data_IF_958518742306
#
_entry.id   IF_958518742306
#
_cell.length_a   1.000
_cell.length_b   1.000
_cell.length_c   1.000
_cell.angle_alpha   90.00
_cell.angle_beta   90.00
_cell.angle_gamma   90.00
#
_symmetry.space_group_name_H-M   'P 1'
#
loop_
_entity.id
_entity.type
_entity.pdbx_description
1 polymer ?
#
# COMPACT_ATOMS: atom_id res chain seq x y z
N UNK A 1 13.26 12.88 2.75
CA UNK A 1 13.28 14.50 3.26
C UNK A 1 12.02 14.53 3.82
N UNK A 2 12.20 15.10 4.82
CA UNK A 2 11.01 16.11 5.58
C UNK A 2 10.35 17.08 5.66
N UNK A 3 9.12 16.34 4.87
CA UNK A 3 8.23 17.90 4.44
C UNK A 3 7.44 18.76 5.46
N UNK A 4 7.90 19.93 5.38
CA UNK A 4 7.50 20.99 7.10
C UNK A 4 6.63 21.76 6.92
N UNK A 5 5.27 21.18 5.88
CA UNK A 5 4.22 22.25 5.89
C UNK A 5 4.31 23.34 5.86
N UNK A 6 5.69 24.30 5.63
CA UNK A 6 5.42 25.59 5.16
C UNK A 6 5.09 26.02 3.93
N UNK A 7 4.51 24.94 3.18
CA UNK A 7 4.12 25.67 1.40
C UNK A 7 2.74 26.28 1.12
N UNK A 8 1.57 26.25 2.40
CA UNK A 8 0.42 26.88 1.94
C UNK A 8 0.37 28.70 1.76
N UNK A 9 1.69 29.03 1.61
CA UNK A 9 1.32 30.86 1.90
C UNK A 9 0.71 31.29 0.56
N UNK A 10 -0.06 30.67 -0.48
CA UNK A 10 -0.87 30.68 -1.50
C UNK A 10 -2.22 29.67 -1.41
N UNK A 11 -3.31 30.69 -1.37
CA UNK A 11 -4.24 30.07 -1.36
C UNK A 11 -4.44 28.22 -2.51
N UNK A 12 -4.76 26.82 -2.21
CA UNK A 12 -4.71 25.86 -2.84
C UNK A 12 -6.12 26.57 -3.86
N UNK A 13 -5.92 27.27 -4.68
CA UNK A 13 -6.62 27.77 -5.63
C UNK A 13 -7.83 26.60 -6.26
N UNK A 14 -7.18 25.05 -5.97
CA UNK A 14 -7.97 24.04 -7.24
C UNK A 14 -9.05 22.83 -6.32
N UNK A 15 -9.18 23.35 -4.87
CA UNK A 15 -10.37 22.42 -3.85
C UNK A 15 -11.65 22.98 -4.42
N UNK A 16 -12.44 21.90 -4.81
CA UNK A 16 -14.18 22.02 -4.77
C UNK A 16 -14.30 22.48 -3.80
N UNK A 17 -14.16 21.55 -2.38
CA UNK A 17 -14.47 22.06 -0.78
C UNK A 17 -14.04 22.51 -0.39
N UNK A 18 -14.14 23.34 0.76
CA UNK A 18 -13.80 24.43 1.89
C UNK A 18 -13.02 23.77 3.04
N UNK A 19 -14.34 22.18 3.21
CA UNK A 19 -13.92 21.68 4.37
C UNK A 19 -13.89 20.11 4.18
N UNK A 20 -13.57 19.42 4.96
CA UNK A 20 -13.33 17.97 5.09
C UNK A 20 -15.12 17.23 5.62
N UNK A 21 -15.64 18.19 6.17
CA UNK A 21 -17.01 17.77 6.14
C UNK A 21 -17.88 18.07 4.83
N UNK A 22 -17.84 19.37 4.37
CA UNK A 22 -18.53 19.01 2.98
C UNK A 22 -17.85 18.37 1.83
N UNK A 23 -16.91 17.76 1.74
CA UNK A 23 -16.03 16.55 1.11
C UNK A 23 -16.78 15.01 1.60
N UNK A 24 -17.65 15.25 2.56
CA UNK A 24 -17.96 13.88 3.32
C UNK A 24 -19.45 14.34 2.68
N UNK A 25 -20.17 14.99 2.27
CA UNK A 25 -21.49 15.17 2.54
C UNK A 25 -22.02 15.34 0.99
N UNK A 26 -20.78 15.88 -0.10
CA UNK A 26 -21.09 16.18 -1.02
C UNK A 26 -20.06 15.32 -2.14
N UNK A 27 -19.20 15.08 -2.00
CA UNK A 27 -18.45 13.67 -2.48
C UNK A 27 -18.15 12.59 -2.19
N UNK A 28 -18.89 12.02 -0.93
CA UNK A 28 -18.70 10.84 -0.18
C UNK A 28 -17.67 10.49 0.35
N UNK A 29 -16.81 11.09 0.87
CA UNK A 29 -15.38 10.84 1.29
C UNK A 29 -15.54 10.13 2.58
N UNK A 30 -15.28 8.86 2.96
CA UNK A 30 -15.23 8.25 4.21
C UNK A 30 -13.50 8.63 4.15
N UNK A 31 -13.52 8.86 5.56
CA UNK A 31 -11.88 9.10 6.32
C UNK A 31 -11.88 7.66 7.07
N UNK A 32 -11.06 7.56 6.78
CA UNK A 32 -10.11 6.73 7.86
C UNK A 32 -10.49 6.83 9.11
N UNK A 33 -11.34 5.88 10.35
CA UNK A 33 -11.05 6.11 11.99
C UNK A 33 -9.95 7.19 12.11
N UNK A 34 -9.06 6.70 12.37
CA UNK A 34 -7.92 7.97 12.62
C UNK A 34 -8.02 8.98 12.19
N UNK A 35 -8.06 9.37 11.00
CA UNK A 35 -8.16 10.90 10.01
C UNK A 35 -9.67 11.39 10.37
N UNK A 36 -10.94 10.65 10.58
CA UNK A 36 -11.75 11.12 11.12
C UNK A 36 -12.24 11.51 13.13
N UNK A 37 -11.30 10.92 13.38
CA UNK A 37 -10.88 11.67 14.75
C UNK A 37 -10.17 13.26 14.80
N UNK A 38 -9.34 13.44 13.88
CA UNK A 38 -8.87 13.99 13.86
C UNK A 38 -9.83 15.75 12.93
N UNK A 39 -10.61 15.64 12.50
CA UNK A 39 -11.45 16.19 11.30
C UNK A 39 -12.35 17.00 12.59
N UNK A 40 -12.55 18.32 13.39
CA UNK A 40 -13.34 19.64 13.56
C UNK A 40 -14.21 20.34 12.37
N UNK A 41 -15.57 20.46 13.07
CA UNK A 41 -16.38 21.03 12.30
C UNK A 41 -16.09 22.30 11.89
N UNK A 42 -15.12 22.70 12.25
CA UNK A 42 -14.09 24.45 11.54
C UNK A 42 -13.01 24.40 10.97
N UNK A 43 -12.57 23.12 10.80
CA UNK A 43 -11.33 22.68 10.27
C UNK A 43 -11.49 23.05 8.33
N UNK A 44 -10.57 23.95 8.18
CA UNK A 44 -10.38 23.49 6.49
C UNK A 44 -9.65 22.72 6.15
N UNK A 45 -10.36 22.32 4.28
CA UNK A 45 -9.24 21.47 3.72
C UNK A 45 -7.71 21.10 3.84
N UNK A 46 -7.32 22.50 3.83
CA UNK A 46 -5.78 23.16 3.30
C UNK A 46 -4.80 22.19 4.99
N UNK A 47 -5.85 23.01 6.22
CA UNK A 47 -5.70 22.36 7.95
C UNK A 47 -5.74 21.14 7.46
N UNK A 48 -6.58 20.14 6.90
CA UNK A 48 -6.68 18.83 6.77
C UNK A 48 -5.28 18.22 6.22
N UNK A 49 -5.45 18.76 5.49
CA UNK A 49 -3.71 18.21 4.00
C UNK A 49 -2.70 18.40 5.31
N UNK A 50 -2.43 19.84 6.05
CA UNK A 50 -1.23 20.16 6.28
C UNK A 50 -0.66 19.16 7.48
N UNK A 51 -2.04 18.94 8.62
CA UNK A 51 -1.99 17.82 9.83
C UNK A 51 -1.60 16.62 9.12
N UNK A 52 -2.26 16.14 8.29
CA UNK A 52 -2.33 14.39 7.52
C UNK A 52 -0.49 14.42 7.44
N UNK A 53 0.09 15.70 6.61
CA UNK A 53 1.64 15.47 6.00
C UNK A 53 2.56 15.98 6.79
N UNK A 54 1.71 16.69 8.05
CA UNK A 54 2.85 16.62 9.44
C UNK A 54 2.91 15.16 9.84
N UNK A 55 2.07 14.77 10.00
CA UNK A 55 1.57 13.08 10.90
C UNK A 55 2.49 12.11 10.08
N UNK A 56 3.10 12.61 8.73
CA UNK A 56 3.58 11.48 7.45
C UNK A 56 2.66 10.48 7.35
N UNK A 57 1.27 10.98 7.67
CA UNK A 57 -0.14 9.91 6.47
C UNK A 57 -0.25 10.59 5.02
N UNK A 58 0.67 10.34 4.33
CA UNK A 58 1.06 10.71 2.94
C UNK A 58 -0.12 10.01 1.91
N UNK A 59 -0.50 9.16 2.37
CA UNK A 59 -1.92 8.18 1.92
C UNK A 59 -2.70 9.08 1.90
N UNK A 60 -2.72 9.14 3.08
CA UNK A 60 -4.10 9.46 3.48
C UNK A 60 -4.36 11.38 3.14
N UNK A 61 -3.08 11.82 3.35
CA UNK A 61 -3.39 13.29 2.63
C UNK A 61 -3.94 12.54 1.16
N UNK A 62 -3.02 12.49 0.27
CA UNK A 62 -3.49 12.03 -0.78
C UNK A 62 -4.85 11.38 -1.21
N UNK A 63 -5.46 10.35 -0.79
CA UNK A 63 -6.59 9.86 -0.47
C UNK A 63 -7.44 11.59 0.10
N UNK A 64 -7.57 12.19 1.31
CA UNK A 64 -8.49 13.00 1.10
C UNK A 64 -8.42 14.01 -0.41
N UNK A 65 -7.23 14.72 -0.37
CA UNK A 65 -6.81 15.57 -2.13
C UNK A 65 -7.47 15.23 -3.56
N UNK A 66 -7.70 13.76 -3.36
CA UNK A 66 -8.56 12.82 -4.30
C UNK A 66 -10.03 13.33 -4.41
N UNK A 67 -10.53 13.61 -3.13
CA UNK A 67 -12.07 14.07 -2.91
C UNK A 67 -12.34 15.57 -2.65
N UNK A 68 -11.35 16.37 -2.39
CA UNK A 68 -11.10 17.53 -2.22
C UNK A 68 -10.71 18.23 -3.67
N UNK A 69 -10.14 17.70 -4.37
CA UNK A 69 -9.71 18.64 -6.02
C UNK A 69 -10.76 18.57 -7.07
N UNK A 70 -10.29 19.55 -7.84
CA UNK A 70 -10.99 19.37 -9.02
C UNK A 70 -10.98 18.02 -10.16
N UNK A 71 -12.13 17.45 -10.49
CA UNK A 71 -12.31 16.47 -11.06
C UNK A 71 -11.05 16.61 -12.54
N UNK A 72 -11.20 17.21 -13.07
CA UNK A 72 -9.91 17.66 -14.31
C UNK A 72 -8.63 17.93 -13.75
N UNK A 73 -8.24 18.28 -12.39
CA UNK A 73 -7.12 18.41 -11.90
C UNK A 73 -6.86 17.55 -11.24
N UNK A 74 -7.67 16.70 -10.87
CA UNK A 74 -7.05 15.41 -10.26
C UNK A 74 -7.03 14.26 -11.18
N UNK A 75 -7.27 14.23 -12.33
CA UNK A 75 -7.25 13.47 -13.54
C UNK A 75 -6.05 13.83 -14.23
N UNK A 76 -5.70 14.83 -13.79
CA UNK A 76 -4.15 15.28 -14.60
C UNK A 76 -3.54 14.72 -13.42
N UNK A 77 -3.20 15.20 -12.37
CA UNK A 77 -2.54 14.62 -10.84
C UNK A 77 -2.66 13.07 -11.19
N UNK A 78 -3.17 12.35 -11.11
CA UNK A 78 -3.59 10.90 -11.40
C UNK A 78 -2.84 10.41 -12.86
N UNK A 79 -2.82 11.50 -13.83
CA UNK A 79 -2.06 11.30 -14.95
C UNK A 79 -0.46 11.28 -15.14
N UNK A 80 -0.16 12.69 -14.01
CA UNK A 80 1.22 12.59 -13.68
C UNK A 80 1.84 11.53 -13.06
N UNK A 81 1.45 11.40 -12.03
CA UNK A 81 1.67 10.03 -11.53
C UNK A 81 2.12 8.79 -12.21
N UNK A 82 1.50 8.26 -13.18
CA UNK A 82 1.10 7.40 -13.87
C UNK A 82 2.64 7.79 -14.75
N UNK A 83 2.81 8.90 -15.67
CA UNK A 83 4.00 9.41 -16.02
C UNK A 83 5.22 9.05 -15.54
N UNK A 84 5.29 9.66 -14.00
CA UNK A 84 6.64 9.62 -12.81
C UNK A 84 6.57 8.35 -12.93
N UNK A 85 6.05 7.50 -12.50
CA UNK A 85 6.11 5.95 -12.18
C UNK A 85 6.73 5.43 -13.74
N UNK A 86 6.07 5.44 -14.72
CA UNK A 86 6.74 4.71 -15.65
C UNK A 86 7.90 5.42 -16.57
N UNK A 87 8.30 6.45 -16.09
CA UNK A 87 9.85 7.40 -16.29
C UNK A 87 10.75 6.59 -15.26
N UNK A 88 10.32 6.76 -14.19
CA UNK A 88 11.46 5.86 -13.23
C UNK A 88 11.61 4.32 -13.63
N UNK A 89 10.72 3.76 -13.27
CA UNK A 89 10.50 2.84 -14.50
C UNK A 89 11.48 1.89 -15.69
N UNK A 90 11.72 2.88 -16.33
CA UNK A 90 12.09 3.19 -17.61
C UNK A 90 14.11 3.62 -17.65
N UNK A 91 13.92 4.13 -16.86
CA UNK A 91 14.92 5.13 -16.34
C UNK A 91 15.80 3.84 -15.29
N UNK A 92 15.28 3.23 -14.33
CA UNK A 92 16.07 2.14 -13.86
C UNK A 92 16.19 0.88 -15.26
N UNK A 93 15.67 0.36 -15.70
CA UNK A 93 15.89 -0.15 -16.77
C UNK A 93 16.92 -0.28 -17.52
N UNK A 94 16.97 1.57 -17.60
CA UNK A 94 18.37 1.88 -18.59
C UNK A 94 19.96 1.74 -17.89
N UNK A 95 20.02 1.64 -16.51
CA UNK A 95 20.77 1.78 -15.44
C UNK A 95 20.98 0.43 -15.20
N UNK A 96 20.03 -0.70 -15.28
CA UNK A 96 20.48 -2.36 -14.45
C UNK A 96 19.36 -2.80 -15.83
N UNK A 97 20.00 -2.92 -16.88
CA UNK A 97 18.78 -3.67 -17.86
C UNK A 97 18.41 -4.93 -17.12
N UNK A 98 18.92 -5.73 -15.83
CA UNK A 98 18.53 -6.89 -15.32
C UNK A 98 17.37 -6.68 -14.76
N UNK A 99 16.19 -7.34 -15.10
CA UNK A 99 14.87 -7.39 -14.04
C UNK A 99 15.15 -7.31 -12.74
N UNK A 100 14.29 -6.91 -11.84
CA UNK A 100 14.06 -7.25 -10.62
C UNK A 100 14.71 -9.09 -10.23
N UNK A 101 13.28 -9.47 -10.53
CA UNK A 101 13.73 -11.46 -10.89
C UNK A 101 15.63 -11.68 -11.16
N UNK A 102 15.72 -11.08 -11.99
CA UNK A 102 17.31 -11.69 -13.09
C UNK A 102 17.40 -10.76 -12.25
N UNK A 103 17.94 -9.87 -11.06
CA UNK A 103 18.81 -9.63 -9.73
C UNK A 103 18.81 -10.45 -8.92
N UNK A 104 17.26 -10.64 -8.58
CA UNK A 104 17.39 -11.62 -7.27
C UNK A 104 18.12 -12.80 -7.84
N UNK A 105 17.77 -13.64 -8.55
CA UNK A 105 18.51 -14.53 -9.63
C UNK A 105 20.05 -14.71 -9.27
N UNK A 106 20.39 -13.82 -10.32
CA UNK A 106 21.89 -13.59 -9.87
C UNK A 106 22.37 -13.05 -8.24
N UNK A 107 21.66 -12.15 -7.76
CA UNK A 107 22.47 -12.51 -6.23
C UNK A 107 22.02 -14.00 -5.59
N UNK A 108 21.02 -14.74 -5.65
CA UNK A 108 21.00 -15.75 -5.16
C UNK A 108 21.71 -17.03 -5.60
N UNK A 109 22.26 -16.36 -7.22
CA UNK A 109 23.41 -17.46 -7.53
C UNK A 109 24.91 -17.00 -6.83
N UNK A 110 24.99 -15.46 -6.80
CA UNK A 110 26.49 -15.03 -6.22
C UNK A 110 26.32 -16.34 -4.70
N UNK A 111 25.57 -15.62 -3.72
CA UNK A 111 25.84 -16.66 -2.79
C UNK A 111 25.60 -17.84 -2.93
N UNK A 112 25.11 -18.37 -3.59
CA UNK A 112 25.01 -19.94 -3.62
C UNK A 112 26.71 -20.48 -3.82
N UNK A 113 27.26 -19.52 -5.03
CA UNK A 113 28.28 -19.57 -5.56
C UNK A 113 29.47 -19.26 -4.47
N UNK A 114 29.13 -18.26 -3.71
CA UNK A 114 30.00 -18.66 -2.00
C UNK A 114 30.00 -19.46 -1.42
N UNK A 115 28.82 -20.08 -1.30
CA UNK A 115 28.44 -20.93 0.34
C UNK A 115 29.20 -22.29 -1.10
N UNK A 116 29.30 -22.62 -1.93
CA UNK A 116 30.31 -23.92 -2.76
C UNK A 116 31.29 -23.41 -2.01
N UNK A 117 32.03 -22.00 -2.16
CA UNK A 117 33.76 -22.01 -1.08
C UNK A 117 33.43 -22.88 0.07
N UNK A 118 34.28 -23.89 -0.31
CA UNK A 118 34.06 -24.97 1.47
C UNK A 118 34.82 -24.34 2.54
N UNK A 119 35.30 -23.60 2.29
CA UNK A 119 36.13 -22.95 3.71
C UNK A 119 34.81 -21.79 4.22
N UNK A 120 34.07 -20.86 3.76
CA UNK A 120 32.98 -20.64 4.60
C UNK A 120 31.72 -21.55 5.07
N UNK A 121 31.52 -22.85 3.71
CA UNK A 121 30.46 -23.76 4.59
C UNK A 121 31.10 -24.64 5.91
N UNK A 122 32.74 -25.11 5.62
CA UNK A 122 33.44 -25.27 7.02
C UNK A 122 33.47 -24.09 8.09
N UNK A 123 33.61 -22.82 7.98
CA UNK A 123 33.47 -22.07 9.05
C UNK A 123 32.27 -22.24 9.74
N UNK A 124 31.16 -22.37 8.98
CA UNK A 124 29.62 -22.39 9.31
C UNK A 124 29.79 -23.44 9.97
N UNK A 125 30.14 -24.38 9.94
CA UNK A 125 29.96 -26.06 10.08
C UNK A 125 30.91 -25.81 12.19
N UNK A 126 31.64 -24.90 11.58
CA UNK A 126 32.46 -25.32 13.27
C UNK A 126 32.13 -23.96 14.32
N UNK A 127 31.64 -23.23 13.70
CA UNK A 127 30.80 -21.95 14.58
C UNK A 127 29.51 -22.85 15.13
N UNK A 128 28.85 -23.69 14.40
CA UNK A 128 27.57 -24.25 14.84
C UNK A 128 27.82 -25.70 15.26
N UNK A 129 28.99 -26.38 15.42
CA UNK A 129 29.54 -27.53 16.20
C UNK A 129 30.15 -26.73 17.42
N UNK A 130 30.72 -25.19 17.55
CA UNK A 130 31.22 -24.60 18.15
C UNK A 130 30.02 -24.38 19.50
N UNK A 131 28.76 -23.95 19.05
CA UNK A 131 27.43 -23.47 19.77
C UNK A 131 26.84 -24.94 20.40
N UNK A 132 27.46 -25.65 20.39
CA UNK A 132 26.78 -26.91 20.83
C UNK A 132 25.09 -27.49 20.08
N UNK A 133 25.10 -26.32 18.56
CA UNK A 133 23.31 -26.61 18.54
C UNK A 133 22.93 -28.10 17.42
N UNK A 134 21.89 -28.53 18.07
CA UNK A 134 21.80 -29.64 17.20
C UNK A 134 21.42 -29.33 15.56
N UNK A 135 21.32 -28.37 15.18
CA UNK A 135 21.19 -27.51 13.84
C UNK A 135 22.90 -27.93 12.76
N UNK A 136 23.58 -28.20 13.80
CA UNK A 136 25.01 -28.64 12.76
C UNK A 136 24.59 -30.27 12.37
N UNK A 137 24.30 -31.29 13.39
CA UNK A 137 24.51 -32.56 12.81
C UNK A 137 22.69 -32.40 11.84
N UNK A 138 21.78 -31.65 11.91
CA UNK A 138 20.94 -31.95 10.75
C UNK A 138 21.02 -31.37 9.26
N UNK A 139 22.66 -30.25 9.31
CA UNK A 139 22.87 -29.72 8.33
C UNK A 139 23.52 -31.00 7.31
N UNK A 140 24.38 -31.75 8.49
CA UNK A 140 25.22 -32.76 8.03
C UNK A 140 24.64 -34.26 7.39
N UNK A 141 23.23 -34.35 7.86
CA UNK A 141 22.79 -35.39 7.48
C UNK A 141 21.92 -34.85 5.96
N UNK A 142 21.71 -33.54 5.95
CA UNK A 142 21.60 -32.90 4.26
C UNK A 142 22.06 -32.88 3.43
N UNK A 143 23.79 -33.03 3.97
CA UNK A 143 24.97 -32.79 3.15
C UNK A 143 25.62 -34.19 2.65
N UNK A 144 25.02 -35.32 2.64
CA UNK A 144 25.13 -36.81 2.41
C UNK A 144 25.26 -36.76 1.01
N UNK A 145 25.52 -37.53 0.55
CA UNK A 145 26.25 -38.20 -1.00
C UNK A 145 24.94 -38.76 -2.20
N UNK A 146 24.19 -38.64 -1.26
CA UNK A 146 23.08 -39.61 -2.02
C UNK A 146 21.99 -38.54 -2.15
N UNK A 147 21.66 -37.56 -3.10
CA UNK A 147 20.40 -36.67 -3.34
C UNK A 147 20.87 -36.63 -5.46
N UNK A 148 20.08 -38.44 -5.15
CA UNK A 148 20.25 -38.80 -6.72
C UNK A 148 18.10 -38.58 -7.13
N UNK A 149 17.84 -37.53 -6.09
CA UNK A 149 15.98 -37.84 -6.57
C UNK A 149 15.59 -36.64 -7.56
N UNK A 150 14.98 -36.60 -8.66
CA UNK A 150 15.08 -35.80 -9.78
C UNK A 150 13.44 -34.66 -9.47
N UNK A 151 13.55 -34.62 -8.14
CA UNK A 151 12.55 -33.45 -7.93
C UNK A 151 13.39 -32.06 -7.80
N UNK A 152 13.80 -31.23 -8.12
CA UNK A 152 14.35 -29.86 -7.77
C UNK A 152 14.88 -29.43 -6.46
N UNK A 153 15.82 -30.22 -6.40
CA UNK A 153 16.92 -30.20 -5.02
C UNK A 153 16.37 -28.75 -4.48
N UNK A 154 16.79 -27.39 -5.53
CA UNK A 154 16.83 -26.18 -5.00
C UNK A 154 15.55 -25.83 -4.13
N UNK A 155 14.31 -26.48 -4.80
CA UNK A 155 12.56 -26.18 -4.09
C UNK A 155 12.86 -27.05 -2.58
N UNK A 156 13.58 -28.07 -2.28
CA UNK A 156 13.19 -28.53 -1.71
C UNK A 156 14.28 -27.87 -0.25
N UNK A 157 15.81 -27.37 -0.89
CA UNK A 157 16.84 -26.71 -0.18
C UNK A 157 16.03 -25.44 0.56
N UNK A 158 15.51 -24.61 -0.43
CA UNK A 158 14.80 -23.14 -0.27
C UNK A 158 13.80 -23.15 1.08
N UNK A 159 13.00 -24.31 0.34
CA UNK A 159 11.72 -24.66 1.71
C UNK A 159 12.37 -25.10 3.30
N UNK A 160 13.83 -26.03 3.38
CA UNK A 160 13.42 -26.53 4.40
C UNK A 160 15.01 -24.85 5.09
N UNK A 161 15.08 -24.43 4.38
CA UNK A 161 16.37 -23.48 4.36
C UNK A 161 15.31 -22.13 5.41
N UNK A 162 14.51 -21.93 4.56
CA UNK A 162 13.62 -21.06 5.25
C UNK A 162 13.16 -21.09 6.14
N UNK A 163 12.82 -22.64 6.65
CA UNK A 163 12.27 -23.00 8.23
C UNK A 163 13.41 -22.69 9.09
N UNK A 164 14.20 -22.94 8.89
CA UNK A 164 15.64 -22.53 9.78
C UNK A 164 15.69 -21.60 10.14
N UNK A 165 15.94 -20.30 9.20
CA UNK A 165 15.81 -19.06 8.95
C UNK A 165 14.81 -18.90 10.23
N UNK A 166 13.67 -19.08 10.05
CA UNK A 166 12.36 -19.13 10.44
C UNK A 166 12.39 -19.23 12.13
N UNK A 167 12.96 -20.28 12.58
CA UNK A 167 13.85 -20.84 13.76
C UNK A 167 14.54 -20.15 14.07
N UNK A 168 15.72 -19.97 13.71
CA UNK A 168 16.67 -19.03 14.33
C UNK A 168 16.34 -17.50 14.45
N UNK A 169 15.60 -17.15 13.69
CA UNK A 169 15.05 -15.05 13.65
C UNK A 169 14.58 -15.28 15.32
N UNK A 170 13.89 -16.16 15.69
CA UNK A 170 13.21 -16.15 16.98
C UNK A 170 14.04 -16.40 18.15
N UNK A 171 15.23 -17.20 17.52
CA UNK A 171 16.23 -17.66 18.96
C UNK A 171 17.00 -16.23 19.13
N UNK A 172 17.57 -15.50 17.89
CA UNK A 172 18.16 -14.57 17.98
C UNK A 172 17.42 -13.32 18.75
N UNK A 173 15.87 -13.29 18.33
CA UNK A 173 15.41 -12.15 19.16
C UNK A 173 15.47 -12.32 20.57
N UNK A 174 15.24 -13.50 20.91
CA UNK A 174 15.18 -13.90 22.79
C UNK A 174 16.08 -14.03 23.29
N UNK A 175 17.20 -14.21 22.60
CA UNK A 175 18.60 -13.58 23.57
C UNK A 175 19.05 -12.46 23.33
N UNK A 176 18.37 -11.23 22.51
CA UNK A 176 18.72 -9.77 22.58
C UNK A 176 17.70 -9.57 22.95
N UNK A 177 16.41 -10.07 23.93
CA UNK A 177 15.60 -9.44 24.88
C UNK A 177 16.13 -9.35 26.06
N UNK A 178 16.85 -10.45 26.11
CA UNK A 178 17.43 -10.89 27.45
C UNK A 178 18.85 -10.96 27.14
N UNK A 179 19.44 -10.33 26.67
CA UNK A 179 20.95 -9.36 26.63
C UNK A 179 20.31 -8.05 27.20
N UNK A 180 19.52 -7.10 26.31
CA UNK A 180 18.57 -6.09 26.84
C UNK A 180 18.33 -5.99 28.49
N UNK A 181 17.69 -6.82 29.19
CA UNK A 181 17.02 -7.16 30.45
C UNK A 181 18.57 -7.48 31.28
N UNK A 182 19.66 -7.84 31.10
CA UNK A 182 20.72 -8.58 31.27
C UNK A 182 21.49 -7.25 31.47
N UNK A 183 21.59 -6.09 30.93
CA UNK A 183 22.39 -4.89 30.74
C UNK A 183 21.56 -4.20 31.58
N UNK A 184 20.32 -3.78 32.22
CA UNK A 184 20.25 -3.01 33.59
C UNK A 184 20.70 -3.48 34.32
N UNK A 185 21.60 -2.31 35.29
CA UNK A 185 21.86 -2.63 36.95
C UNK A 185 20.34 -3.95 38.02
N UNK A 186 21.06 -5.16 38.39
CA UNK A 186 20.46 -5.88 39.05
C UNK A 186 19.45 -5.30 39.97
N UNK A 187 19.30 -3.93 40.19
CA UNK A 187 18.61 -3.24 41.35
C UNK A 187 17.16 -2.48 40.97
N UNK A 188 17.57 -2.45 39.20
CA UNK A 188 16.39 -1.52 38.22
C UNK A 188 15.73 -2.47 37.87
N UNK A 189 16.45 -3.94 37.76
CA UNK A 189 15.56 -5.05 36.90
C UNK A 189 14.78 -5.48 37.70
N UNK A 190 15.18 -5.50 38.94
CA UNK A 190 14.35 -6.15 40.18
C UNK A 190 13.22 -5.21 40.69
N UNK A 191 13.85 -3.67 40.56
CA UNK A 191 12.47 -2.87 41.16
C UNK A 191 11.55 -2.73 39.30
N UNK A 192 12.22 -3.24 38.53
CA UNK A 192 11.09 -3.08 37.23
C UNK A 192 10.14 -4.29 37.32
N UNK A 193 10.74 -5.84 37.90
CA UNK A 193 10.25 -6.36 38.34
C UNK A 193 9.25 -6.64 39.16
N UNK A 194 9.07 -5.69 40.63
CA UNK A 194 8.90 -5.71 41.33
C UNK A 194 7.43 -4.39 41.58
N UNK A 195 7.58 -3.53 40.17
CA UNK A 195 6.29 -2.42 40.03
C UNK A 195 5.51 -3.33 39.25
N UNK A 196 6.37 -4.12 38.03
CA UNK A 196 5.23 -5.15 37.12
C UNK A 196 4.74 -6.19 38.28
N UNK A 197 4.97 -6.98 38.91
CA UNK A 197 4.38 -7.59 40.08
C UNK A 197 3.49 -6.72 40.95
N UNK A 198 3.80 -5.88 41.59
CA UNK A 198 2.98 -4.63 42.13
C UNK A 198 1.59 -4.53 41.45
N UNK A 199 2.15 -4.01 39.78
CA UNK A 199 0.67 -3.47 38.73
C UNK A 199 -0.15 -4.87 38.83
N UNK A 200 0.82 -5.80 38.54
CA UNK A 200 -0.07 -7.06 38.46
C UNK A 200 -1.06 -7.55 39.50
N UNK A 201 -0.43 -8.07 40.64
CA UNK A 201 -1.53 -7.85 42.08
C UNK A 201 -2.21 -6.88 42.17
N UNK A 202 -2.28 -5.10 42.29
CA UNK A 202 -3.27 -4.41 42.19
C UNK A 202 -4.21 -4.47 40.95
N UNK A 203 -4.15 -4.97 39.98
CA UNK A 203 -5.10 -5.37 38.72
C UNK A 203 -5.31 -6.47 38.84
N UNK A 204 -5.03 -7.44 39.66
CA UNK A 204 -5.70 -8.81 39.97
C UNK A 204 -6.87 -8.15 41.23
N UNK A 205 -6.19 -7.91 41.54
CA UNK A 205 -7.53 -7.21 43.11
C UNK A 205 -8.49 -6.12 42.39
N UNK A 206 -8.05 -5.82 41.80
CA UNK A 206 -9.50 -4.36 40.55
C UNK A 206 -10.24 -5.41 39.83
N UNK A 207 -9.46 -6.73 39.43
CA UNK A 207 -10.36 -7.59 38.22
C UNK A 207 -11.10 -8.91 38.63
N UNK A 208 -10.46 -9.21 39.78
CA UNK A 208 -10.87 -10.61 40.58
C UNK A 208 -9.59 -11.63 39.61
N UNK A 209 -9.46 -11.17 38.58
CA UNK A 209 -8.51 -12.18 37.55
C UNK A 209 -7.05 -11.97 36.97
N UNK A 210 -6.34 -12.55 37.78
CA UNK A 210 -4.80 -12.39 37.34
C UNK A 210 -4.56 -12.43 36.00
N UNK A 211 -3.67 -11.20 35.82
CA UNK A 211 -3.45 -10.74 34.71
C UNK A 211 -2.92 -11.70 33.65
N UNK A 212 -2.12 -12.39 34.19
CA UNK A 212 -1.37 -13.23 33.22
C UNK A 212 -2.46 -14.58 32.65
N UNK A 213 -3.52 -14.47 33.75
CA UNK A 213 -4.32 -15.85 33.31
C UNK A 213 -5.60 -14.81 32.28
N UNK A 214 -5.80 -13.36 32.57
CA UNK A 214 -6.75 -12.54 31.33
C UNK A 214 -6.03 -12.82 30.26
N UNK A 215 -4.29 -12.46 30.27
CA UNK A 215 -3.95 -12.27 29.22
C UNK A 215 -3.85 -13.84 28.40
N UNK A 216 -3.55 -14.67 29.17
CA UNK A 216 -3.95 -16.24 28.20
C UNK A 216 -5.12 -16.22 28.18
N UNK A 217 -6.28 -15.62 28.80
CA UNK A 217 -7.80 -15.87 28.25
C UNK A 217 -8.44 -15.13 27.10
N UNK A 218 -7.50 -14.20 26.62
CA UNK A 218 -7.33 -13.14 25.60
C UNK A 218 -6.63 -13.93 24.33
N UNK A 219 -5.36 -14.43 24.96
CA UNK A 219 -4.97 -15.38 23.71
C UNK A 219 -6.14 -16.30 23.15
N UNK A 220 -6.30 -16.82 24.38
CA UNK A 220 -7.60 -17.92 24.00
C UNK A 220 -8.37 -17.39 23.16
N UNK A 221 -9.17 -16.52 23.53
CA UNK A 221 -9.97 -15.63 23.31
C UNK A 221 -10.13 -15.17 21.71
N UNK A 222 -8.67 -14.82 21.30
CA UNK A 222 -8.38 -14.55 19.69
C UNK A 222 -8.24 -15.52 19.45
N UNK A 223 -7.64 -16.97 19.41
CA UNK A 223 -7.51 -17.94 18.74
C UNK A 223 -8.60 -18.91 18.70
N UNK A 224 -9.91 -18.68 19.93
CA UNK A 224 -10.86 -19.78 19.40
C UNK A 224 -11.97 -18.62 19.65
N UNK A 225 -12.67 -18.86 18.40
CA UNK A 225 -14.08 -18.16 18.19
C UNK A 225 -15.11 -18.59 19.76
N UNK A 226 -15.46 -18.38 20.42
CA UNK A 226 -16.19 -17.87 21.14
C UNK A 226 -17.40 -19.24 21.21
N UNK A 227 -17.16 -20.10 22.08
CA UNK A 227 -18.01 -21.32 22.82
C UNK A 227 -19.70 -20.64 23.25
N UNK A 228 -20.57 -21.57 21.99
CA UNK A 228 -21.18 -21.90 22.40
C UNK A 228 -21.10 -23.19 23.27
N UNK A 229 -21.37 -23.72 24.23
CA UNK A 229 -20.83 -24.84 25.13
C UNK A 229 -21.23 -25.98 24.29
N UNK A 230 -20.34 -26.84 24.22
CA UNK A 230 -20.48 -28.24 24.55
C UNK A 230 -21.46 -29.04 23.50
N UNK A 231 -21.17 -29.67 21.95
CA UNK A 231 -20.83 -30.84 21.14
C UNK A 231 -19.97 -30.36 20.34
N UNK A 232 -18.44 -30.56 20.02
CA UNK A 232 -18.17 -30.66 19.06
C UNK A 232 -17.83 -30.88 17.33
N UNK A 233 -18.76 -32.35 18.02
CA UNK A 233 -19.82 -33.07 16.83
C UNK A 233 -20.40 -31.79 16.03
N UNK A 234 -21.47 -31.66 16.96
CA UNK A 234 -22.49 -30.95 16.34
C UNK A 234 -21.86 -29.20 15.58
N UNK A 235 -20.73 -29.02 16.06
CA UNK A 235 -20.32 -27.66 15.62
C UNK A 235 -19.96 -28.08 14.49
N UNK A 236 -19.21 -29.36 14.24
CA UNK A 236 -18.45 -29.55 13.12
C UNK A 236 -19.34 -29.77 11.98
N UNK A 237 -20.54 -30.72 12.47
CA UNK A 237 -21.93 -31.00 11.47
C UNK A 237 -22.68 -29.90 10.82
N UNK A 238 -22.57 -28.88 11.40
CA UNK A 238 -23.14 -27.20 11.29
C UNK A 238 -22.19 -26.54 10.19
N UNK A 239 -20.50 -26.15 10.51
CA UNK A 239 -20.11 -26.18 9.55
C UNK A 239 -19.43 -26.78 8.31
N UNK A 240 -19.63 -28.11 8.19
CA UNK A 240 -19.74 -29.07 7.32
C UNK A 240 -21.55 -28.66 6.61
N UNK A 241 -22.10 -28.23 7.03
CA UNK A 241 -23.72 -28.50 6.40
C UNK A 241 -23.73 -26.86 5.72
N UNK A 242 -23.33 -25.71 6.46
CA UNK A 242 -22.76 -24.28 6.35
C UNK A 242 -22.00 -24.12 5.01
N UNK A 243 -21.00 -24.77 4.80
CA UNK A 243 -19.70 -25.11 3.61
C UNK A 243 -20.26 -25.53 2.48
N UNK A 244 -21.12 -26.81 2.77
CA UNK A 244 -21.69 -27.27 1.79
C UNK A 244 -23.41 -26.63 1.02
N UNK A 245 -24.03 -25.68 2.17
CA UNK A 245 -24.44 -24.93 1.61
C UNK A 245 -23.86 -23.67 0.65
N UNK A 246 -22.53 -23.04 1.45
CA UNK A 246 -22.31 -21.89 0.06
C UNK A 246 -21.56 -22.74 -0.79
N UNK A 247 -21.07 -24.05 -1.00
CA UNK A 247 -20.53 -24.58 -2.24
C UNK A 247 -21.73 -24.93 -3.25
N UNK A 248 -22.97 -25.16 -2.63
CA UNK A 248 -23.84 -25.60 -3.61
C UNK A 248 -24.70 -23.81 -4.40
N UNK A 249 -24.68 -22.82 -3.13
CA UNK A 249 -24.85 -21.29 -3.53
C UNK A 249 -23.85 -21.25 -4.91
N UNK A 250 -21.92 -20.80 -4.60
CA UNK A 250 -21.64 -20.87 -5.49
C UNK A 250 -21.47 -21.78 -6.64
N UNK A 251 -22.08 -23.23 -6.74
CA UNK A 251 -22.32 -23.74 -8.12
C UNK A 251 -23.42 -23.41 -8.58
N UNK A 252 -24.49 -22.88 -8.23
CA UNK A 252 -25.73 -22.37 -8.41
C UNK A 252 -25.72 -20.66 -9.02
N UNK A 253 -24.50 -20.01 -8.79
CA UNK A 253 -24.32 -18.47 -8.71
C UNK A 253 -23.55 -19.25 -10.32
N UNK A 254 -22.53 -19.66 -10.09
CA UNK A 254 -21.81 -19.97 -11.48
C UNK A 254 -22.56 -20.83 -12.55
N UNK A 255 -23.74 -21.30 -12.23
CA UNK A 255 -24.44 -22.11 -13.02
C UNK A 255 -25.29 -21.30 -13.71
N UNK A 256 -26.12 -20.29 -13.34
CA UNK A 256 -26.54 -19.29 -13.48
C UNK A 256 -25.53 -18.40 -14.15
N UNK A 257 -24.83 -18.14 -13.81
CA UNK A 257 -23.58 -16.99 -14.42
C UNK A 257 -23.35 -17.50 -15.96
N UNK A 258 -23.16 -18.88 -15.97
CA UNK A 258 -22.81 -19.20 -17.03
C UNK A 258 -23.95 -19.26 -18.34
N UNK A 259 -25.36 -19.75 -17.71
CA UNK A 259 -26.78 -19.65 -17.95
C UNK A 259 -26.99 -18.36 -18.95
N UNK A 260 -27.13 -17.44 -18.07
CA UNK A 260 -27.49 -16.03 -18.71
C UNK A 260 -26.16 -15.37 -18.90
N UNK A 261 -25.14 -15.50 -18.75
CA UNK A 261 -23.60 -14.54 -19.28
C UNK A 261 -22.60 -15.70 -19.71
N UNK A 262 -22.44 -16.12 -21.24
CA UNK A 262 -22.00 -17.38 -21.23
C UNK A 262 -20.83 -16.52 -21.87
N UNK A 263 -20.03 -16.04 -21.55
CA UNK A 263 -18.83 -15.03 -21.45
C UNK A 263 -17.59 -16.16 -21.76
N UNK A 264 -17.11 -16.70 -22.15
CA UNK A 264 -15.74 -18.13 -22.75
C UNK A 264 -14.82 -16.28 -22.29
N UNK A 265 -14.22 -16.38 -21.34
CA UNK A 265 -13.22 -15.50 -21.04
C UNK A 265 -11.63 -16.18 -21.30
N UNK A 266 -11.67 -17.16 -22.07
CA UNK A 266 -10.43 -17.77 -22.04
C UNK A 266 -9.90 -17.06 -23.59
N UNK A 267 -9.44 -16.58 -23.32
CA UNK A 267 -8.27 -16.03 -24.25
C UNK A 267 -7.53 -14.66 -24.08
N UNK A 268 -7.86 -13.43 -23.06
CA UNK A 268 -7.20 -12.20 -23.40
C UNK A 268 -5.93 -12.60 -22.59
N UNK A 269 -4.65 -11.86 -23.15
CA UNK A 269 -3.73 -12.37 -22.85
C UNK A 269 -3.06 -11.67 -21.59
N UNK A 270 -2.38 -12.46 -20.75
CA UNK A 270 -1.96 -11.95 -19.52
C UNK A 270 -1.34 -10.88 -19.13
N UNK A 271 -0.49 -10.52 -20.47
CA UNK A 271 0.19 -9.02 -20.64
C UNK A 271 -0.06 -8.71 -21.96
N UNK A 272 -0.55 -7.16 -21.92
CA UNK A 272 -1.21 -6.60 -23.13
C UNK A 272 0.37 -6.41 -23.07
N UNK A 273 1.01 -6.08 -24.66
CA UNK A 273 1.79 -5.61 -24.90
C UNK A 273 1.95 -3.56 -24.64
N UNK A 274 3.58 -3.24 -24.11
CA UNK A 274 3.53 -2.24 -23.65
C UNK A 274 2.99 -1.30 -24.98
N UNK A 275 3.24 -1.12 -26.11
CA UNK A 275 2.76 -0.56 -26.89
C UNK A 275 1.29 0.36 -26.90
N UNK A 276 0.25 -0.39 -25.95
CA UNK A 276 -0.78 0.13 -26.00
C UNK A 276 -0.96 1.09 -24.72
N UNK A 277 -0.02 0.99 -23.55
CA UNK A 277 -0.33 2.28 -22.90
C UNK A 277 0.06 3.52 -23.15
N UNK A 278 0.74 3.68 -24.32
CA UNK A 278 0.76 5.14 -24.53
C UNK A 278 -0.51 5.47 -25.19
N UNK A 279 -1.22 4.89 -25.82
CA UNK A 279 -2.78 5.08 -26.64
C UNK A 279 -3.69 5.31 -25.50
N UNK A 280 -3.62 5.10 -24.52
CA UNK A 280 -4.84 5.22 -22.99
C UNK A 280 -4.55 6.02 -22.55
N UNK A 281 -3.07 6.60 -22.23
CA UNK A 281 -2.95 8.06 -21.62
C UNK A 281 -2.54 8.84 -22.50
N UNK A 282 -2.59 8.51 -24.00
CA UNK A 282 -3.17 9.96 -25.29
C UNK A 282 -4.49 10.07 -25.02
N UNK A 283 -5.25 9.17 -24.77
CA UNK A 283 -6.49 9.45 -24.54
C UNK A 283 -6.81 10.06 -23.39
N UNK A 284 -6.48 9.37 -21.95
CA UNK A 284 -6.68 10.35 -20.74
C UNK A 284 -5.94 11.73 -20.91
N UNK A 285 -4.81 11.90 -21.65
CA UNK A 285 -4.54 13.64 -21.91
C UNK A 285 -5.39 13.82 -23.35
N UNK A 286 -6.42 13.87 -23.90
CA UNK A 286 -7.11 14.47 -24.85
C UNK A 286 -8.47 14.68 -24.08
N UNK A 287 -8.78 13.88 -23.09
CA UNK A 287 -9.97 14.47 -21.84
C UNK A 287 -9.78 15.88 -20.97
N UNK A 288 -8.29 15.45 -20.52
CA UNK A 288 -7.80 16.37 -19.72
C UNK A 288 -7.73 17.64 -20.54
N UNK A 289 -7.26 17.94 -21.89
CA UNK A 289 -7.25 18.93 -22.43
C UNK A 289 -8.45 19.56 -22.83
N UNK A 290 -9.59 18.79 -23.62
CA UNK A 290 -10.69 18.80 -23.73
C UNK A 290 -11.87 18.16 -22.90
N UNK A 291 -12.54 18.17 -21.56
CA UNK A 291 -13.15 17.19 -21.12
C UNK A 291 -14.65 17.47 -21.24
N UNK A 292 -14.92 16.35 -22.48
CA UNK A 292 -16.03 16.31 -23.14
C UNK A 292 -17.02 14.43 -22.90
N UNK A 293 -17.62 14.61 -23.00
CA UNK A 293 -18.14 12.88 -22.33
C UNK A 293 -17.65 12.37 -23.68
N UNK A 294 -17.46 12.92 -25.05
CA UNK A 294 -17.03 11.83 -26.01
C UNK A 294 -15.29 11.54 -25.71
N UNK A 295 -14.63 12.25 -25.26
CA UNK A 295 -13.26 12.20 -24.96
C UNK A 295 -13.31 10.78 -23.53
N UNK A 296 -13.92 10.94 -23.11
CA UNK A 296 -14.54 10.26 -22.00
C UNK A 296 -14.66 9.15 -22.58
N UNK A 297 -15.97 8.57 -23.25
CA UNK A 297 -16.08 7.67 -24.38
C UNK A 297 -14.82 6.79 -24.63
N UNK A 298 -14.02 7.60 -25.41
CA UNK A 298 -12.82 7.49 -26.21
C UNK A 298 -12.15 6.59 -25.06
N UNK A 299 -11.67 7.35 -23.97
CA UNK A 299 -11.22 6.60 -22.68
C UNK A 299 -11.77 5.19 -22.02
N UNK A 300 -12.69 5.92 -21.35
CA UNK A 300 -13.24 3.58 -21.46
C UNK A 300 -12.93 2.98 -22.83
N UNK A 301 -13.26 3.11 -24.15
CA UNK A 301 -13.17 2.28 -24.91
C UNK A 301 -11.74 1.68 -25.02
N UNK A 302 -10.90 2.11 -24.57
CA UNK A 302 -9.20 1.72 -24.59
C UNK A 302 -9.26 1.15 -23.56
N UNK A 303 -9.42 1.60 -22.35
CA UNK A 303 -9.45 1.37 -20.57
C UNK A 303 -10.23 -0.57 -20.69
N UNK A 304 -11.22 -0.46 -21.58
CA UNK A 304 -12.04 -1.91 -21.63
C UNK A 304 -11.21 -2.76 -22.28
N UNK A 305 -10.57 -1.97 -23.76
CA UNK A 305 -9.52 -3.56 -24.15
C UNK A 305 -8.67 -3.46 -23.26
N UNK A 306 -7.82 -2.42 -22.68
CA UNK A 306 -6.71 -2.52 -21.71
C UNK A 306 -6.54 -4.00 -20.82
N UNK A 307 -5.89 -4.08 -19.95
CA UNK A 307 -5.03 -5.37 -19.02
C UNK A 307 -5.57 -4.60 -17.99
N UNK A 308 -4.80 -5.39 -16.94
CA UNK A 308 -4.85 -4.25 -15.50
C UNK A 308 -3.79 -3.64 -15.45
N UNK A 309 -3.81 -2.30 -14.37
CA UNK A 309 -2.56 -1.41 -14.53
C UNK A 309 -3.45 -0.37 -13.89
N UNK A 310 -2.34 0.68 -13.64
CA UNK A 310 -2.91 2.48 -13.26
C UNK A 310 -3.12 3.22 -14.62
N UNK A 311 -2.71 2.66 -15.76
CA UNK A 311 -2.86 3.29 -16.98
C UNK A 311 -4.55 3.43 -17.15
N UNK A 312 -5.05 2.03 -17.06
CA UNK A 312 -6.72 1.74 -17.50
C UNK A 312 -6.82 2.29 -16.25
N UNK A 313 -7.18 2.41 -15.10
CA UNK A 313 -7.46 2.93 -14.02
C UNK A 313 -7.81 4.58 -14.76
N UNK A 314 -6.62 5.21 -14.91
CA UNK A 314 -6.60 6.63 -15.38
C UNK A 314 -7.44 6.96 -16.04
N UNK A 315 -7.84 5.94 -17.34
CA UNK A 315 -8.12 6.34 -18.46
C UNK A 315 -10.16 5.92 -17.53
N UNK A 316 -10.46 5.11 -17.01
CA UNK A 316 -11.88 4.88 -16.12
C UNK A 316 -11.78 6.50 -15.26
N UNK A 317 -10.96 6.64 -15.31
CA UNK A 317 -10.81 7.90 -13.98
C UNK A 317 -11.62 9.54 -15.01
N UNK A 318 -10.60 9.23 -16.13
CA UNK A 318 -11.05 10.47 -16.80
C UNK A 318 -12.67 10.10 -17.50
N UNK A 319 -12.79 8.87 -17.82
CA UNK A 319 -14.67 8.83 -18.20
C UNK A 319 -15.18 9.16 -17.03
N UNK A 320 -15.33 8.69 -15.49
CA UNK A 320 -15.76 8.82 -14.35
C UNK A 320 -16.08 10.47 -14.10
N UNK A 321 -14.76 11.20 -14.48
CA UNK A 321 -14.54 12.25 -14.06
C UNK A 321 -15.60 13.37 -15.69
N UNK A 322 -16.35 12.66 -16.01
CA UNK A 322 -17.07 13.47 -17.09
C UNK A 322 -18.30 13.61 -16.81
N UNK A 323 -19.08 14.53 -17.72
CA UNK A 323 -20.50 14.56 -17.15
C UNK A 323 -21.19 13.52 -17.04
N UNK A 324 -21.51 12.89 -18.34
CA UNK A 324 -22.54 11.28 -18.57
C UNK A 324 -22.05 10.03 -18.61
N UNK A 325 -22.36 9.54 -18.03
CA UNK A 325 -21.86 8.10 -17.98
C UNK A 325 -22.24 7.27 -19.43
N UNK A 326 -23.13 7.82 -19.47
CA UNK A 326 -24.28 7.56 -20.88
C UNK A 326 -24.53 8.26 -22.15
N UNK A 327 -23.37 8.64 -22.88
CA UNK A 327 -23.83 10.02 -24.00
C UNK A 327 -24.78 9.49 -24.92
N UNK A 328 -23.97 8.37 -25.27
CA UNK A 328 -25.23 8.02 -26.56
C UNK A 328 -26.47 7.52 -26.36
N UNK A 329 -27.29 7.36 -25.08
CA UNK A 329 -28.39 6.98 -24.43
C UNK A 329 -29.51 8.50 -24.52
N UNK A 330 -30.67 8.05 -24.77
CA UNK A 330 -31.49 9.49 -24.69
C UNK A 330 -31.29 10.03 -22.95
N UNK A 331 -31.08 9.04 -21.99
CA UNK A 331 -31.10 9.52 -20.83
C UNK A 331 -29.95 10.07 -20.18
N UNK A 332 -29.61 11.03 -19.58
CA UNK A 332 -28.79 11.74 -18.74
C UNK A 332 -28.11 10.79 -17.44
N UNK A 333 -26.99 10.08 -17.39
CA UNK A 333 -26.47 9.83 -15.97
C UNK A 333 -25.59 10.29 -15.53
N UNK A 334 -25.69 11.03 -14.61
CA UNK A 334 -24.45 11.76 -14.19
C UNK A 334 -23.33 10.65 -13.41
N UNK A 335 -22.45 11.04 -13.23
CA UNK A 335 -21.64 10.31 -12.23
C UNK A 335 -21.99 10.34 -10.76
N UNK A 336 -21.98 9.02 -10.24
CA UNK A 336 -22.45 9.18 -8.70
C UNK A 336 -21.31 10.18 -7.89
N UNK A 337 -21.35 10.80 -6.53
CA UNK A 337 -20.41 11.30 -6.14
C UNK A 337 -19.36 10.22 -5.41
N UNK A 338 -18.30 10.49 -5.11
CA UNK A 338 -16.72 9.89 -5.05
C UNK A 338 -16.55 9.29 -5.77
N UNK A 339 -17.57 8.79 -7.22
CA UNK A 339 -16.72 7.65 -8.34
C UNK A 339 -15.34 8.17 -8.68
N UNK A 340 -15.21 9.17 -9.41
CA UNK A 340 -13.90 9.87 -9.89
C UNK A 340 -12.92 10.00 -9.30
N UNK A 341 -12.91 10.20 -7.67
CA UNK A 341 -12.31 10.61 -6.59
C UNK A 341 -11.41 9.42 -6.53
N UNK A 342 -12.34 8.21 -6.40
CA UNK A 342 -11.79 6.38 -6.05
C UNK A 342 -11.15 6.34 -7.25
N UNK A 343 -11.69 6.80 -8.38
CA UNK A 343 -10.19 6.72 -9.40
C UNK A 343 -9.10 7.44 -9.36
N UNK A 344 -9.16 8.21 -9.12
CA UNK A 344 -7.97 9.32 -8.79
C UNK A 344 -6.40 8.52 -7.71
N UNK A 345 -7.54 8.18 -6.28
CA UNK A 345 -6.84 7.28 -5.34
C UNK A 345 -6.31 6.43 -5.22
N UNK A 346 -7.30 5.24 -5.86
CA UNK A 346 -6.62 3.98 -6.76
C UNK A 346 -5.90 4.06 -7.92
N UNK A 347 -5.90 4.93 -8.66
CA UNK A 347 -5.04 5.29 -9.63
C UNK A 347 -3.08 5.88 -8.70
N UNK A 348 -3.29 6.53 -8.13
CA UNK A 348 -2.28 6.73 -7.48
C UNK A 348 -1.21 5.57 -6.82
N UNK A 349 -2.92 4.77 -6.00
CA UNK A 349 -2.38 3.55 -4.96
C UNK A 349 -1.44 2.54 -6.14
N UNK A 350 -1.97 2.34 -6.72
CA UNK A 350 -1.47 1.25 -8.06
C UNK A 350 -0.45 1.68 -8.46
N UNK A 351 0.21 3.51 -8.93
CA UNK A 351 1.00 3.62 -9.08
C UNK A 351 2.32 3.49 -7.66
N UNK A 352 1.98 3.54 -6.96
CA UNK A 352 2.96 3.26 -5.48
C UNK A 352 3.76 1.79 -5.73
N UNK A 353 2.63 0.91 -5.83
CA UNK A 353 2.84 -0.48 -5.89
C UNK A 353 3.57 -1.02 -7.05
N UNK A 354 3.15 0.10 -8.26
CA UNK A 354 3.86 -0.64 -9.22
C UNK A 354 5.16 -1.32 -9.29
N UNK A 355 5.52 -2.06 -9.40
CA UNK A 355 6.57 -3.63 -9.52
C UNK A 355 7.92 -2.81 -10.43
N UNK A 356 9.03 -2.97 -9.86
CA UNK A 356 9.96 -2.09 -10.68
C UNK A 356 10.33 -0.41 -10.35
N UNK A 357 11.18 0.08 -11.01
CA UNK A 357 12.21 1.13 -10.16
C UNK A 357 12.80 1.15 -9.26
N UNK A 358 13.40 2.59 -8.91
CA UNK A 358 14.35 2.82 -7.77
C UNK A 358 13.56 3.12 -6.84
N UNK A 359 12.09 3.59 -6.55
CA UNK A 359 11.85 4.45 -5.33
C UNK A 359 11.09 3.16 -4.62
N UNK A 360 11.07 3.76 -3.32
CA UNK A 360 9.97 2.91 -2.26
C UNK A 360 8.82 2.86 -2.25
N UNK A 361 7.94 2.25 -1.73
CA UNK A 361 6.32 2.79 -1.60
C UNK A 361 6.15 4.17 -0.97
N UNK A 362 6.97 4.47 -0.07
CA UNK A 362 7.01 5.85 0.52
C UNK A 362 7.21 6.76 0.01
N UNK A 363 8.77 6.70 -0.61
CA UNK A 363 9.35 7.72 -1.63
C UNK A 363 8.38 8.12 -2.68
N UNK A 364 7.62 6.76 -3.37
CA UNK A 364 6.43 7.15 -4.42
C UNK A 364 5.66 8.18 -3.87
N UNK A 365 5.23 8.09 -2.36
CA UNK A 365 3.79 8.49 -1.63
C UNK A 365 4.24 9.92 -1.54
N UNK A 366 5.18 9.98 -1.57
CA UNK A 366 6.07 11.80 -0.66
C UNK A 366 5.99 12.21 -2.28
N UNK A 367 6.41 11.78 -3.35
CA UNK A 367 6.62 12.09 -4.75
C UNK A 367 4.97 12.87 -5.23
N UNK A 368 4.19 11.85 -5.05
CA UNK A 368 2.63 11.96 -5.59
C UNK A 368 2.14 12.88 -4.79
N UNK A 369 2.05 12.86 -3.30
CA UNK A 369 1.70 13.61 -2.39
C UNK A 369 2.29 15.49 -3.02
N UNK A 370 3.69 15.58 -2.86
CA UNK A 370 4.11 16.40 -4.00
C UNK A 370 3.50 17.28 -4.87
N UNK A 371 3.41 16.38 -6.03
CA UNK A 371 2.66 16.43 -7.03
C UNK A 371 1.44 16.79 -6.93
N UNK A 372 0.69 16.64 -6.18
CA UNK A 372 -0.79 16.85 -5.78
C UNK A 372 -0.85 17.66 -5.41
N UNK A 373 -0.16 18.52 -4.36
CA UNK A 373 -0.16 20.07 -4.08
C UNK A 373 -0.12 20.93 -4.59
N UNK A 374 1.28 20.74 -5.79
CA UNK A 374 1.96 21.70 -7.53
C UNK A 374 0.44 21.53 -8.33
N UNK A 375 0.05 20.58 -7.85
CA UNK A 375 -1.20 20.88 -9.10
C UNK A 375 -2.77 21.62 -8.40
N UNK A 376 -2.66 21.08 -7.18
CA UNK A 376 -3.45 22.18 -6.31
C UNK A 376 -3.27 23.85 -6.13
N UNK A 377 -1.97 23.92 -6.05
CA UNK A 377 -1.65 25.49 -6.39
C UNK A 377 -1.32 25.93 -7.44
N UNK A 378 -1.70 25.44 -8.73
CA UNK A 378 -1.63 25.57 -10.08
C UNK A 378 -0.45 26.04 -10.38
N UNK A 379 0.40 25.32 -9.96
CA UNK A 379 1.77 24.94 -10.31
C UNK A 379 1.94 24.43 -11.82
N UNK A 380 1.82 23.05 -11.27
CA UNK A 380 1.36 22.04 -12.28
C UNK A 380 0.12 22.03 -13.14
N UNK A 381 0.23 22.37 -14.14
CA UNK A 381 -0.98 22.50 -15.21
C UNK A 381 -0.41 21.79 -16.18
N UNK A 382 -1.46 21.35 -17.27
CA UNK A 382 -1.40 20.63 -18.46
C UNK A 382 -0.87 21.69 -19.81
N UNK A 383 -0.73 23.05 -19.22
CA UNK A 383 -0.34 24.16 -20.13
C UNK A 383 1.33 23.78 -20.20
N UNK A 384 2.04 23.51 -19.37
CA UNK A 384 3.30 23.38 -19.01
C UNK A 384 4.32 21.86 -19.42
N UNK A 385 3.44 21.26 -20.22
CA UNK A 385 4.14 20.08 -20.62
C UNK A 385 4.68 20.44 -22.24
N UNK A 386 4.03 21.31 -22.43
CA UNK A 386 4.21 22.22 -23.67
C UNK A 386 5.61 23.19 -23.71
N UNK A 387 6.23 23.34 -22.41
CA UNK A 387 7.46 24.29 -21.98
C UNK A 387 8.32 23.32 -21.84
N UNK A 388 8.63 22.31 -21.99
CA UNK A 388 9.80 21.59 -22.20
C UNK A 388 11.20 22.90 -21.68
N UNK A 389 11.17 23.16 -20.14
CA UNK A 389 12.70 23.59 -19.58
C UNK A 389 12.29 24.12 -18.17
N UNK A 390 11.92 22.84 -16.91
CA UNK A 390 12.49 22.91 -15.45
C UNK A 390 13.75 23.21 -15.83
N UNK A 391 14.60 24.12 -15.72
CA UNK A 391 15.61 24.98 -15.13
C UNK A 391 16.31 25.67 -14.06
N UNK A 392 14.86 25.73 -13.45
CA UNK A 392 14.54 26.32 -12.24
C UNK A 392 14.36 25.19 -10.65
N UNK A 393 15.97 25.55 -9.99
CA UNK A 393 15.83 25.01 -8.95
C UNK A 393 14.61 25.76 -7.93
N UNK A 394 13.80 25.12 -7.45
CA UNK A 394 12.43 25.55 -6.27
C UNK A 394 13.45 25.94 -4.77
N UNK A 395 14.53 27.33 -5.07
CA UNK A 395 14.66 26.37 -3.16
C UNK A 395 13.86 27.55 -2.31
N UNK A 396 13.61 26.83 -1.17
CA UNK A 396 12.61 27.75 -0.67
C UNK A 396 13.72 27.95 1.11
N UNK A 397 13.66 29.56 1.39
CA UNK A 397 14.10 29.95 2.64
C UNK A 397 13.45 29.83 3.66
N UNK A 398 14.03 29.75 4.49
CA UNK A 398 13.73 29.28 6.00
C UNK A 398 13.66 30.24 7.06
N UNK A 399 13.85 31.90 6.95
CA UNK A 399 14.03 32.60 7.83
C UNK A 399 12.71 34.13 8.27
N UNK A 400 11.80 33.76 7.48
CA UNK A 400 10.93 35.09 7.04
C UNK A 400 9.71 35.15 8.17
N UNK A 401 9.59 33.73 8.86
CA UNK A 401 7.99 33.69 9.01
C UNK A 401 7.82 33.84 11.03
N UNK A 402 8.43 34.89 11.35
CA UNK A 402 8.11 35.22 12.58
C UNK A 402 7.49 36.95 12.79
N UNK A 403 7.78 37.19 11.71
CA UNK A 403 7.17 39.30 12.09
C UNK A 403 5.89 39.47 11.23
N UNK A 404 5.27 38.77 10.22
CA UNK A 404 3.64 38.70 9.91
C UNK A 404 2.68 38.63 10.46
N UNK A 405 2.47 39.69 11.41
CA UNK A 405 1.24 39.79 11.98
C UNK A 405 0.39 39.83 10.62
N UNK A 406 -0.92 39.51 11.44
CA UNK A 406 -2.18 39.44 10.46
C UNK A 406 -2.80 40.95 9.57
N UNK A 407 -2.42 40.89 8.48
CA UNK A 407 -3.61 42.30 8.33
C UNK A 407 -4.79 42.07 7.22
N UNK A 408 -5.62 41.46 8.43
CA UNK A 408 -6.94 41.20 8.05
C UNK A 408 -7.57 42.88 8.12
N UNK A 409 -6.93 44.02 7.58
CA UNK A 409 -7.89 45.43 8.03
C UNK A 409 -9.33 45.66 7.17
N UNK A 410 -10.00 45.98 7.64
CA UNK A 410 -11.54 46.78 6.85
C UNK A 410 -10.89 47.27 5.79
N UNK A 411 -12.14 47.05 5.07
CA UNK A 411 -12.81 48.04 3.86
C UNK A 411 -14.16 47.86 3.14
#
# INVERSE_FOLDING_TARGET
MTWNGKGFNKPLIMLNWKSPVEAMLNNAYEPDPEVAAMISDNMTSEQLISLLSCKGMLKEACDYIAFAINRRVGTWWAYSCVKAVNKEIKEQKEKCPLTFEELQKKEIKERLSEWKDKTIMNSLKDTYRSSGDKTAAKMEKLAGPDIDDPEDPLAKLQTEYKSVLEENSLGFAIEEINAAINSFPPEEVKLANEIVEKNLADREKISGIHPLEAIKKEIIASIAPETATEDSTLRDQYYGMVKEKIARAKQFADKKMKEHFPLKLSGLPKNLPLERTDEILFAVKRWILTPTDENGKIALGLANKAGSGPEKLCALTAYWSSSDLTPDQKNHVAPPPGLASNGIMNTIFMCALKKGGSKSYDERYEEYFRLGIECLAGICTWDKEWAESRTGTIKYDCRKALDAKSGFGRE
#
